data_IF_250807091397
#
_entry.id   IF_250807091397
#
_cell.length_a   1.000
_cell.length_b   1.000
_cell.length_c   1.000
_cell.angle_alpha   90.00
_cell.angle_beta   90.00
_cell.angle_gamma   90.00
#
_symmetry.space_group_name_H-M   'P 1'
#
loop_
_entity.id
_entity.type
_entity.pdbx_description
1 polymer ?
#
# COMPACT_ATOMS: atom_id res chain seq x y z
N UNK A 1 -2.92 0.48 12.87
CA UNK A 1 -1.64 0.71 12.40
C UNK A 1 -1.77 0.68 10.62
N UNK A 2 -0.83 0.85 9.98
CA UNK A 2 -1.52 1.40 8.00
C UNK A 2 -0.79 0.36 7.78
N UNK A 3 -1.35 -0.81 6.21
CA UNK A 3 -0.15 -1.54 5.58
C UNK A 3 -0.60 -0.80 3.92
N UNK A 4 0.77 -1.22 3.27
CA UNK A 4 0.83 -0.43 2.08
C UNK A 4 0.54 -2.24 1.49
N UNK A 5 -0.64 -2.45 0.69
CA UNK A 5 -0.46 -3.38 -0.04
C UNK A 5 -0.46 -3.04 -1.74
N UNK A 6 0.43 -4.18 -2.03
CA UNK A 6 0.51 -4.47 -3.82
C UNK A 6 -0.33 -5.01 -4.47
N UNK A 7 -1.50 -4.52 -5.17
CA UNK A 7 -3.00 -5.13 -5.88
C UNK A 7 -2.18 -6.04 -6.61
N UNK A 8 -2.83 -7.47 -7.06
CA UNK A 8 -3.20 -8.14 -8.22
C UNK A 8 -3.93 -8.59 -8.60
N UNK A 9 -3.60 -9.03 -9.97
CA UNK A 9 -4.52 -9.42 -10.95
C UNK A 9 -5.15 -11.19 -10.48
N UNK A 10 -6.75 -11.17 -10.10
CA UNK A 10 -7.27 -12.05 -9.60
C UNK A 10 -6.43 -12.57 -8.70
N UNK A 11 -5.62 -12.10 -7.67
CA UNK A 11 -5.48 -12.45 -5.92
C UNK A 11 -5.76 -11.95 -5.15
N UNK A 12 -5.43 -12.06 -4.04
CA UNK A 12 -5.69 -10.92 -2.76
C UNK A 12 -4.06 -10.33 -2.71
N UNK A 13 -4.67 -8.99 -2.66
CA UNK A 13 -3.55 -8.16 -2.27
C UNK A 13 -2.35 -8.47 -1.23
N UNK A 14 -1.30 -8.31 -1.41
CA UNK A 14 -0.18 -8.87 -0.52
C UNK A 14 0.43 -7.41 -0.22
N UNK A 15 0.48 -7.33 1.32
CA UNK A 15 0.89 -6.41 2.16
C UNK A 15 2.65 -6.76 1.66
N UNK A 16 2.88 -5.43 1.72
CA UNK A 16 4.58 -5.00 1.20
C UNK A 16 5.36 -4.50 2.81
N UNK A 17 4.70 -3.81 3.09
CA UNK A 17 4.70 -2.67 4.21
C UNK A 17 4.26 -2.54 5.59
N UNK A 18 4.72 -1.90 6.57
CA UNK A 18 3.70 -1.51 7.27
C UNK A 18 4.18 -0.06 7.76
N UNK A 19 3.03 0.74 8.57
CA UNK A 19 3.30 2.62 9.26
C UNK A 19 2.47 2.50 10.32
N UNK A 20 3.14 3.47 11.64
CA UNK A 20 2.15 3.59 12.45
C UNK A 20 1.22 4.63 12.26
N UNK A 21 1.82 5.64 11.27
CA UNK A 21 0.46 6.78 10.51
C UNK A 21 0.03 6.66 8.81
N UNK A 22 -0.74 7.00 9.20
CA UNK A 22 -1.05 7.44 7.70
C UNK A 22 -0.67 7.97 6.83
N UNK A 23 -0.28 9.05 7.14
CA UNK A 23 0.86 9.72 6.06
C UNK A 23 1.62 8.97 5.14
N UNK A 24 2.27 8.16 6.08
CA UNK A 24 3.67 7.79 6.12
C UNK A 24 3.08 6.68 5.04
N UNK A 25 2.04 6.07 5.32
CA UNK A 25 1.54 5.11 4.43
C UNK A 25 1.45 5.07 3.28
N UNK A 26 0.13 6.21 2.93
CA UNK A 26 -0.26 7.15 1.85
C UNK A 26 1.04 7.59 0.64
N UNK A 27 1.91 8.70 1.34
CA UNK A 27 2.92 9.23 0.69
C UNK A 27 4.07 8.09 -0.17
N UNK A 28 4.00 6.68 1.16
CA UNK A 28 4.38 5.34 0.29
C UNK A 28 3.96 4.84 -0.49
N UNK A 29 2.66 4.61 -0.93
CA UNK A 29 1.73 4.08 -1.96
C UNK A 29 1.39 5.00 -3.33
N UNK A 30 1.44 6.27 -2.64
CA UNK A 30 1.25 7.24 -3.78
C UNK A 30 3.04 7.24 -4.54
N UNK A 31 3.78 7.15 -3.74
CA UNK A 31 5.22 7.28 -4.79
C UNK A 31 5.67 5.70 -5.56
N UNK A 32 4.95 4.63 -5.14
CA UNK A 32 4.99 3.66 -5.64
C UNK A 32 3.89 2.97 -6.86
N UNK A 33 2.61 3.84 -6.67
CA UNK A 33 1.77 3.77 -7.92
C UNK A 33 2.93 4.94 -8.95
N UNK A 34 3.64 6.10 -8.52
CA UNK A 34 3.99 6.62 -9.59
C UNK A 34 5.12 6.73 -10.10
N UNK A 35 5.67 5.63 -9.30
CA UNK A 35 6.91 4.85 -10.06
C UNK A 35 6.84 3.87 -11.44
N UNK A 36 5.13 3.47 -11.45
CA UNK A 36 4.86 2.42 -12.33
C UNK A 36 4.74 1.30 -11.71
N UNK A 37 5.19 0.54 -10.96
CA UNK A 37 5.17 -0.83 -10.68
C UNK A 37 4.59 -1.46 -10.13
N UNK A 38 2.85 -1.19 -10.13
CA UNK A 38 1.92 -1.83 -10.04
C UNK A 38 0.81 -0.73 -9.42
N UNK A 39 -0.05 -1.33 -8.66
CA UNK A 39 -1.20 -0.63 -8.50
C UNK A 39 -1.20 -1.17 -6.65
N UNK A 40 -1.00 0.20 -6.14
CA UNK A 40 -0.61 -0.04 -4.31
C UNK A 40 -1.94 0.71 -3.57
N UNK A 41 -2.24 0.12 -2.45
CA UNK A 41 -3.29 0.69 -1.38
C UNK A 41 -3.10 0.73 -0.39
N UNK A 42 -3.22 1.40 0.54
CA UNK A 42 -3.46 1.59 2.34
C UNK A 42 -4.55 0.83 2.65
N UNK A 43 -4.29 0.06 3.76
CA UNK A 43 -5.18 -0.92 4.50
C UNK A 43 -5.11 0.00 5.81
N UNK A 44 -6.42 -0.42 6.21
CA UNK A 44 -5.86 0.34 7.82
C UNK A 44 -6.69 -0.51 8.80
N UNK A 45 -6.20 -1.14 9.77
CA UNK A 45 -6.59 -2.28 11.00
C UNK A 45 -7.20 -1.37 11.80
N UNK A 46 -8.30 -2.10 12.36
CA UNK A 46 -8.91 -1.64 13.70
C UNK A 46 -8.16 -1.88 15.19
#
# INVERSE_FOLDING_TARGET
MYYVAKVYNYINPSIIMDFKEEEHAKQYAKLMNEAGKGTYIVLKTI
#
